data_IF_969360430853
#
_entry.id   IF_969360430853
#
_cell.length_a   1.000
_cell.length_b   1.000
_cell.length_c   1.000
_cell.angle_alpha   90.00
_cell.angle_beta   90.00
_cell.angle_gamma   90.00
#
_symmetry.space_group_name_H-M   'P 1'
#
loop_
_entity.id
_entity.type
_entity.pdbx_description
1 polymer ?
#
# COMPACT_ATOMS: atom_id res chain seq x y z
N UNK A 1 -0.95 -15.43 -8.03
CA UNK A 1 -1.18 -14.20 -8.97
C UNK A 1 0.16 -13.85 -8.16
N UNK A 2 1.48 -13.15 -8.90
CA UNK A 2 2.44 -12.28 -8.43
C UNK A 2 2.44 -10.95 -9.84
N UNK A 3 2.57 -9.93 -9.17
CA UNK A 3 2.54 -8.71 -9.61
C UNK A 3 3.77 -8.18 -9.18
N UNK A 4 4.36 -7.67 -10.14
CA UNK A 4 5.51 -6.58 -10.44
C UNK A 4 5.15 -5.52 -11.07
N UNK A 5 5.58 -4.32 -10.34
CA UNK A 5 4.99 -3.29 -10.91
C UNK A 5 6.52 -2.37 -11.67
N UNK A 6 6.92 -2.47 -12.54
CA UNK A 6 8.10 -2.39 -12.76
C UNK A 6 8.29 -0.41 -13.01
N UNK A 7 8.66 0.14 -11.83
CA UNK A 7 9.13 1.54 -11.83
C UNK A 7 9.19 2.51 -13.45
N UNK A 8 8.67 2.74 -13.97
CA UNK A 8 9.30 3.71 -15.05
C UNK A 8 8.85 5.41 -14.76
N UNK A 9 9.63 6.01 -13.85
CA UNK A 9 9.09 7.08 -13.36
C UNK A 9 9.16 8.86 -14.91
N UNK A 10 9.12 7.76 -15.91
CA UNK A 10 8.88 8.95 -17.21
C UNK A 10 7.81 8.68 -18.22
N UNK A 11 7.27 7.74 -18.01
CA UNK A 11 6.34 7.48 -19.29
C UNK A 11 4.45 7.70 -19.03
N UNK A 12 3.88 8.46 -20.64
CA UNK A 12 3.03 8.36 -20.38
C UNK A 12 1.87 7.45 -19.89
N UNK A 13 2.37 6.48 -19.55
CA UNK A 13 1.67 4.61 -19.26
C UNK A 13 1.98 4.32 -18.24
N UNK A 14 0.96 3.54 -17.43
CA UNK A 14 1.12 2.43 -16.37
C UNK A 14 0.84 1.43 -16.86
N UNK A 15 2.09 0.60 -16.51
CA UNK A 15 2.74 -0.78 -16.78
C UNK A 15 2.68 -1.19 -15.58
N UNK A 16 2.33 -2.64 -15.86
CA UNK A 16 1.70 -3.57 -15.10
C UNK A 16 2.49 -5.21 -15.71
N UNK A 17 3.17 -5.84 -14.79
CA UNK A 17 3.79 -7.21 -15.15
C UNK A 17 2.68 -7.58 -14.04
N UNK A 18 2.06 -9.35 -14.39
CA UNK A 18 1.65 -10.14 -13.64
C UNK A 18 2.00 -11.02 -14.41
N UNK A 19 2.00 -12.26 -13.17
CA UNK A 19 2.26 -13.73 -13.66
C UNK A 19 1.28 -14.29 -12.47
N UNK A 20 0.93 -15.69 -13.16
CA UNK A 20 0.08 -16.79 -12.19
C UNK A 20 0.92 -17.79 -12.27
N UNK A 21 0.81 -18.74 -11.03
CA UNK A 21 1.07 -19.97 -10.60
C UNK A 21 1.10 -20.86 -11.78
N UNK A 22 2.26 -21.53 -12.95
CA UNK A 22 1.62 -22.54 -13.77
C UNK A 22 2.30 -21.73 -15.55
N UNK A 23 2.03 -19.88 -15.23
CA UNK A 23 3.07 -19.67 -16.44
C UNK A 23 4.58 -19.70 -16.72
N UNK A 24 5.08 -19.85 -18.01
CA UNK A 24 6.46 -20.21 -17.91
C UNK A 24 7.04 -18.24 -18.44
N UNK A 25 6.18 -17.20 -18.83
CA UNK A 25 6.52 -16.01 -18.66
C UNK A 25 5.48 -14.69 -18.31
N UNK A 26 5.77 -13.89 -17.96
CA UNK A 26 5.42 -12.90 -17.45
C UNK A 26 4.30 -12.07 -18.74
N UNK A 27 3.24 -11.70 -18.15
CA UNK A 27 2.30 -10.84 -19.04
C UNK A 27 2.28 -9.16 -18.49
N UNK A 28 3.01 -8.70 -19.89
CA UNK A 28 3.10 -6.96 -19.90
C UNK A 28 1.45 -6.21 -20.08
N UNK A 29 1.21 -5.51 -19.28
CA UNK A 29 -0.09 -4.73 -19.40
C UNK A 29 0.21 -3.01 -19.74
N UNK A 30 -0.04 -2.94 -20.44
CA UNK A 30 -0.11 -1.16 -20.96
C UNK A 30 -1.07 -0.15 -20.82
N UNK A 31 -1.42 0.56 -19.74
CA UNK A 31 -2.25 1.83 -19.66
C UNK A 31 -2.28 3.34 -19.88
N UNK A 32 -3.19 3.58 -20.45
CA UNK A 32 -2.79 5.23 -20.61
C UNK A 32 -2.72 6.07 -18.93
N UNK A 33 -1.68 6.53 -19.08
CA UNK A 33 -1.33 7.31 -17.79
C UNK A 33 -2.54 8.03 -17.46
N UNK A 34 -3.58 8.10 -16.52
CA UNK A 34 -4.52 9.56 -16.87
C UNK A 34 -3.88 10.44 -15.61
N UNK A 35 -2.48 10.24 -15.02
CA UNK A 35 -2.16 11.21 -13.75
C UNK A 35 -0.92 11.24 -14.47
N UNK A 36 -0.45 12.18 -15.18
CA UNK A 36 0.78 12.12 -15.77
C UNK A 36 1.72 12.85 -14.70
N UNK A 37 2.70 12.47 -14.46
CA UNK A 37 4.10 12.65 -13.71
C UNK A 37 3.56 12.16 -12.25
N UNK A 38 2.87 11.06 -12.02
CA UNK A 38 2.67 10.79 -10.97
C UNK A 38 3.19 9.22 -10.41
N UNK A 39 3.40 8.63 -9.66
CA UNK A 39 4.42 7.24 -9.67
C UNK A 39 3.48 6.92 -8.80
N UNK A 40 3.28 5.29 -9.13
CA UNK A 40 2.85 4.65 -7.80
C UNK A 40 3.81 3.83 -6.91
N UNK A 41 3.78 3.89 -5.77
CA UNK A 41 4.50 3.34 -5.21
C UNK A 41 4.51 2.41 -4.56
N UNK A 42 3.06 2.50 -3.72
CA UNK A 42 2.71 1.40 -2.82
C UNK A 42 1.63 0.49 -3.48
N UNK A 43 1.64 -0.70 -3.23
CA UNK A 43 0.20 -1.64 -3.47
C UNK A 43 -0.34 -2.66 -2.88
N UNK A 44 -1.24 -2.93 -2.66
CA UNK A 44 -1.63 -4.19 -1.75
C UNK A 44 -2.80 -4.94 -2.74
N UNK A 45 -2.89 -6.18 -2.62
CA UNK A 45 -3.88 -7.16 -3.26
C UNK A 45 -5.08 -7.63 -2.52
N UNK A 46 -6.59 -6.66 -2.89
CA UNK A 46 -7.55 -7.06 -1.82
C UNK A 46 -8.52 -7.36 -2.64
N UNK A 47 -9.48 -8.24 -2.43
CA UNK A 47 -10.77 -9.03 -2.66
C UNK A 47 -11.36 -9.09 -4.26
N UNK A 48 -9.90 -9.78 -4.86
CA UNK A 48 -9.33 -10.06 -6.41
C UNK A 48 -8.75 -8.41 -7.20
N UNK A 49 -8.39 -7.75 -6.37
CA UNK A 49 -8.21 -6.22 -7.02
C UNK A 49 -6.42 -6.14 -6.39
N UNK A 50 -5.80 -5.15 -6.85
CA UNK A 50 -4.75 -4.95 -6.76
C UNK A 50 -4.84 -3.34 -6.68
N UNK A 51 -4.81 -2.67 -5.60
CA UNK A 51 -4.98 -1.02 -4.85
C UNK A 51 -3.61 -0.28 -5.21
N UNK A 52 -3.36 0.73 -5.57
CA UNK A 52 -2.38 1.01 -6.12
C UNK A 52 -2.58 2.75 -5.47
N UNK A 53 -1.56 2.81 -4.56
CA UNK A 53 -1.16 4.15 -4.29
C UNK A 53 -0.42 4.94 -4.91
N UNK A 54 -0.42 6.84 -5.51
CA UNK A 54 0.35 7.14 -5.89
C UNK A 54 1.31 7.67 -4.93
N UNK A 55 2.34 8.71 -5.36
CA UNK A 55 3.26 9.76 -4.57
C UNK A 55 2.01 10.99 -4.47
N UNK A 56 1.17 11.24 -5.06
CA UNK A 56 0.13 12.13 -4.52
C UNK A 56 -1.45 11.72 -4.27
N UNK A 57 -1.47 10.79 -3.66
CA UNK A 57 -2.37 10.03 -2.78
C UNK A 57 -3.65 9.97 -3.74
N UNK A 58 -3.74 10.05 -5.01
CA UNK A 58 -4.44 9.17 -5.46
C UNK A 58 -4.55 7.50 -5.00
N UNK A 59 -4.91 7.23 -5.77
CA UNK A 59 -5.58 5.27 -5.73
C UNK A 59 -6.30 4.76 -6.94
N UNK A 60 -5.03 3.95 -7.58
CA UNK A 60 -5.91 3.10 -8.64
C UNK A 60 -6.01 1.86 -8.49
N UNK A 61 -6.73 1.09 -9.19
CA UNK A 61 -6.77 -0.17 -9.57
C UNK A 61 -7.00 -1.10 -10.26
N UNK A 62 -6.19 -1.98 -10.14
CA UNK A 62 -5.56 -3.15 -11.60
C UNK A 62 -6.70 -4.11 -11.11
N UNK A 63 -7.95 -4.66 -11.96
CA UNK A 63 -8.65 -6.12 -12.06
C UNK A 63 -7.57 -6.86 -13.05
N UNK A 64 -7.08 -7.36 -12.16
CA UNK A 64 -6.23 -8.66 -13.46
C UNK A 64 -7.36 -9.35 -14.13
N UNK A 65 -8.40 -9.91 -13.44
CA UNK A 65 -9.16 -10.94 -14.44
C UNK A 65 -10.06 -10.25 -15.66
N UNK A 66 -10.01 -8.63 -15.65
CA UNK A 66 -10.45 -7.64 -16.64
C UNK A 66 -9.52 -7.08 -17.46
N UNK A 67 -7.87 -7.17 -16.92
CA UNK A 67 -7.00 -6.47 -17.29
C UNK A 67 -7.19 -5.08 -17.40
N UNK A 68 -7.86 -4.66 -16.54
CA UNK A 68 -8.52 -2.86 -16.55
C UNK A 68 -7.41 -2.12 -15.24
N UNK A 69 -7.25 -0.79 -15.88
CA UNK A 69 -6.41 0.06 -14.51
C UNK A 69 -7.43 1.45 -14.75
N UNK A 70 -7.64 1.36 -13.54
CA UNK A 70 -8.79 2.69 -13.17
C UNK A 70 -8.16 3.66 -11.73
N UNK A 71 -8.85 4.80 -12.01
CA UNK A 71 -8.40 5.95 -11.08
C UNK A 71 -9.77 5.88 -9.89
N UNK A 72 -9.24 5.15 -8.78
CA UNK A 72 -10.88 5.22 -8.10
C UNK A 72 -10.78 6.73 -7.47
N UNK A 73 -12.82 7.25 -7.64
CA UNK A 73 -12.81 8.14 -7.64
C UNK A 73 -13.27 8.74 -6.27
N UNK A 74 -11.94 8.56 -5.23
CA UNK A 74 -11.53 8.70 -4.06
C UNK A 74 -10.76 9.99 -3.50
N UNK A 75 -10.90 11.11 -2.70
CA UNK A 75 -10.58 12.12 -2.71
C UNK A 75 -8.73 11.34 -1.66
N UNK A 76 -7.88 12.39 -2.69
CA UNK A 76 -6.30 12.15 -2.56
C UNK A 76 -6.63 11.70 -1.00
N UNK A 77 -5.26 10.92 -0.46
CA UNK A 77 -4.68 10.40 0.42
C UNK A 77 -4.39 11.83 1.48
N UNK A 78 -4.56 12.12 2.12
CA UNK A 78 -4.36 13.41 3.16
C UNK A 78 -2.65 13.32 3.72
N UNK A 79 -2.12 12.31 4.02
CA UNK A 79 -0.83 11.43 3.97
C UNK A 79 -0.04 12.63 2.78
N UNK A 80 -0.16 12.26 1.79
CA UNK A 80 1.03 12.87 0.58
C UNK A 80 0.98 14.34 0.78
N UNK A 81 0.49 15.10 1.48
CA UNK A 81 1.07 16.58 1.55
C UNK A 81 2.05 16.74 2.02
N UNK A 82 3.45 16.57 1.47
CA UNK A 82 5.00 16.18 1.48
C UNK A 82 5.58 14.88 1.04
N UNK A 83 6.72 14.97 1.11
CA UNK A 83 7.12 13.91 1.13
C UNK A 83 7.26 13.19 1.90
N UNK A 84 5.93 12.65 2.87
CA UNK A 84 6.08 11.88 3.65
C UNK A 84 5.89 10.55 3.54
N UNK A 85 7.00 9.63 4.35
CA UNK A 85 7.03 8.12 4.28
C UNK A 85 5.70 7.74 4.39
N UNK A 86 5.14 6.65 3.70
CA UNK A 86 3.88 5.99 3.65
C UNK A 86 4.54 4.40 3.91
N UNK A 87 3.21 3.67 4.14
CA UNK A 87 2.85 2.36 4.10
C UNK A 87 1.44 2.02 3.94
N UNK A 88 1.42 0.90 3.21
CA UNK A 88 -0.16 0.40 2.59
C UNK A 88 -0.42 -0.97 3.49
N UNK A 89 -1.11 -1.57 3.94
CA UNK A 89 -1.31 -2.84 4.23
C UNK A 89 -2.90 -3.21 3.81
N UNK A 90 -3.42 -4.65 4.02
CA UNK A 90 -4.64 -4.60 3.49
C UNK A 90 -4.85 -5.65 4.89
N UNK A 91 -6.70 -6.06 5.10
CA UNK A 91 -7.22 -6.57 6.25
C UNK A 91 -8.43 -6.99 5.98
N UNK A 92 -8.89 -8.41 5.56
CA UNK A 92 -10.24 -8.47 5.55
C UNK A 92 -10.78 -7.70 4.29
N UNK A 93 -10.28 -7.64 3.56
CA UNK A 93 -10.93 -6.69 2.62
C UNK A 93 -10.79 -5.09 3.01
N UNK A 94 -9.93 -4.44 4.34
CA UNK A 94 -10.25 -3.37 4.27
C UNK A 94 -8.82 -3.17 4.28
N UNK A 95 -8.63 -2.04 3.52
CA UNK A 95 -7.43 -0.84 2.75
C UNK A 95 -7.02 0.38 4.11
N UNK A 96 -5.55 0.09 4.71
CA UNK A 96 -5.16 1.06 5.52
C UNK A 96 -3.54 1.83 4.89
N UNK A 97 -3.90 3.23 4.60
CA UNK A 97 -2.70 3.90 4.60
C UNK A 97 -1.64 4.03 5.74
N UNK A 98 -0.48 4.07 6.24
CA UNK A 98 0.17 4.45 7.55
C UNK A 98 1.20 5.12 7.25
N UNK A 99 1.43 6.56 8.07
CA UNK A 99 1.86 7.63 7.82
C UNK A 99 2.34 7.23 9.01
N UNK A 100 3.79 8.10 9.34
CA UNK A 100 5.21 7.85 9.74
C UNK A 100 5.72 8.78 9.91
N UNK A 101 6.17 9.65 10.85
CA UNK A 101 6.99 10.84 10.53
C UNK A 101 8.17 10.55 11.49
N UNK A 102 9.64 11.25 11.36
CA UNK A 102 10.83 10.71 12.27
C UNK A 102 10.71 11.67 13.61
N UNK A 103 9.67 12.34 13.30
CA UNK A 103 9.51 13.84 14.26
C UNK A 103 7.80 13.41 15.42
N UNK A 104 7.44 12.34 14.60
CA UNK A 104 5.94 12.17 15.65
C UNK A 104 6.12 10.65 15.82
N UNK A 105 6.32 9.99 17.08
CA UNK A 105 6.24 8.45 17.21
C UNK A 105 5.08 8.18 17.55
N UNK A 106 3.64 8.90 17.10
CA UNK A 106 2.73 8.33 17.04
C UNK A 106 2.32 8.01 15.39
N UNK A 107 2.16 7.29 14.97
CA UNK A 107 1.75 6.82 13.01
C UNK A 107 -0.03 7.62 13.76
N UNK A 108 -0.05 7.97 12.02
CA UNK A 108 -1.45 8.14 11.65
C UNK A 108 -1.68 6.99 11.00
N UNK A 109 -2.98 6.65 11.53
CA UNK A 109 -3.59 5.55 10.53
C UNK A 109 -5.04 6.03 9.62
N UNK A 110 -4.85 5.64 8.51
CA UNK A 110 -6.31 5.80 6.95
C UNK A 110 -6.63 4.90 7.08
N UNK A 111 -8.45 4.68 6.79
CA UNK A 111 -8.95 3.71 6.32
C UNK A 111 -9.32 3.92 5.23
N UNK A 112 -9.17 2.90 4.32
CA UNK A 112 -10.20 3.71 3.36
C UNK A 112 -11.81 3.24 3.81
N UNK A 113 -12.86 4.08 3.09
CA UNK A 113 -14.20 3.94 3.37
C UNK A 113 -14.58 4.05 1.94
N UNK A 114 -14.95 2.85 1.34
CA UNK A 114 -15.56 2.71 -0.01
C UNK A 114 -16.84 3.62 -0.16
N UNK A 115 -17.89 3.56 0.97
CA UNK A 115 -18.93 3.32 0.49
C UNK A 115 -18.90 5.15 0.50
N UNK A 116 -17.86 5.95 0.64
CA UNK A 116 -17.99 7.47 0.83
C UNK A 116 -16.70 7.74 -0.19
N UNK A 117 -16.05 7.17 -0.61
CA UNK A 117 -14.69 7.49 -1.49
C UNK A 117 -14.22 8.29 -0.73
N UNK A 118 -13.87 8.27 0.61
CA UNK A 118 -12.53 9.14 1.48
C UNK A 118 -12.09 8.06 2.30
N UNK A 119 -11.08 8.85 2.88
CA UNK A 119 -10.00 8.04 3.68
C UNK A 119 -10.30 8.71 5.46
N UNK A 120 -10.57 8.13 6.45
CA UNK A 120 -10.44 8.03 7.80
C UNK A 120 -9.70 7.55 8.71
N UNK A 121 -9.42 8.65 9.25
CA UNK A 121 -8.57 8.67 10.37
C UNK A 121 -8.82 7.54 11.39
N UNK A 122 -8.09 6.51 11.84
CA UNK A 122 -8.52 5.58 12.68
C UNK A 122 -7.29 5.69 13.97
N UNK A 123 -7.95 5.91 15.22
CA UNK A 123 -7.60 6.49 16.51
C UNK A 123 -7.17 4.72 17.05
N UNK A 124 -8.07 3.59 17.00
CA UNK A 124 -7.48 2.32 17.29
C UNK A 124 -7.70 1.48 16.00
N UNK A 125 -7.08 0.64 16.18
CA UNK A 125 -6.65 -0.61 14.83
C UNK A 125 -7.92 -1.98 15.32
N UNK A 126 -8.49 -2.19 16.42
CA UNK A 126 -9.96 -2.69 16.31
C UNK A 126 -8.84 -4.00 16.91
N UNK A 127 -7.61 -3.89 17.64
CA UNK A 127 -7.38 -5.08 17.85
C UNK A 127 -5.97 -5.48 16.71
N UNK A 128 -5.48 -5.12 15.87
CA UNK A 128 -4.93 -4.93 15.19
C UNK A 128 -3.32 -5.00 15.34
N UNK A 129 -2.81 -5.70 14.79
CA UNK A 129 -0.80 -5.22 15.01
C UNK A 129 -0.59 -5.04 13.88
N UNK A 130 0.11 -4.09 13.23
CA UNK A 130 0.76 -3.33 11.99
C UNK A 130 2.13 -3.70 11.78
N UNK A 131 2.85 -4.89 11.27
CA UNK A 131 4.60 -4.73 11.20
C UNK A 131 4.75 -3.90 9.38
N UNK A 132 5.59 -2.99 9.93
CA UNK A 132 6.13 -2.95 8.63
C UNK A 132 7.80 -2.31 8.44
N UNK A 133 7.83 -2.22 7.61
CA UNK A 133 9.58 -2.55 6.86
C UNK A 133 9.22 -1.61 5.23
N UNK A 134 10.25 -0.87 5.22
CA UNK A 134 10.28 -0.61 4.04
C UNK A 134 11.04 -1.64 3.05
N UNK A 135 11.00 -2.27 1.64
CA UNK A 135 9.61 -1.40 0.99
C UNK A 135 8.17 -2.14 1.43
N UNK A 136 7.53 -3.28 2.40
CA UNK A 136 6.46 -3.81 2.83
C UNK A 136 5.86 -3.36 4.25
N UNK A 137 4.41 -3.95 4.31
CA UNK A 137 3.66 -3.83 4.92
C UNK A 137 2.70 -4.64 5.23
N UNK A 138 2.43 -5.48 6.75
CA UNK A 138 1.79 -6.29 6.42
C UNK A 138 0.63 -6.07 8.23
N UNK A 139 -0.52 -6.36 8.40
CA UNK A 139 -1.03 -6.70 9.23
C UNK A 139 -1.43 -7.72 9.47
N UNK A 140 -1.81 -8.00 11.39
CA UNK A 140 -1.76 -9.56 11.55
C UNK A 140 -2.92 -9.40 13.18
N UNK A 141 -4.15 -10.12 12.83
CA UNK A 141 -4.97 -10.43 13.99
C UNK A 141 -4.33 -11.32 15.20
N UNK A 142 -4.81 -11.51 16.06
CA UNK A 142 -5.04 -12.79 17.24
C UNK A 142 -3.40 -12.49 17.91
N UNK A 143 -2.66 -11.77 18.20
CA UNK A 143 -1.30 -11.55 18.98
C UNK A 143 -1.82 -10.97 20.42
N UNK A 144 -0.80 -11.17 21.29
CA UNK A 144 -1.19 -11.16 22.69
C UNK A 144 -1.82 -9.76 23.18
N UNK A 145 -2.56 -9.75 24.37
CA UNK A 145 -2.78 -8.29 24.87
C UNK A 145 -2.01 -7.09 24.77
N UNK A 146 -1.32 -7.36 25.11
CA UNK A 146 0.47 -6.72 25.22
C UNK A 146 1.11 -6.14 23.49
N UNK A 147 0.30 -7.07 22.57
CA UNK A 147 0.97 -6.47 21.56
C UNK A 147 -0.26 -5.98 20.43
N UNK A 148 -1.15 -6.25 21.16
CA UNK A 148 -2.17 -5.55 19.79
C UNK A 148 -2.65 -4.37 19.72
N UNK A 149 -2.83 -3.26 18.39
CA UNK A 149 -2.64 -2.20 18.56
C UNK A 149 -1.67 -1.56 18.37
N UNK A 150 -0.56 -1.77 18.28
CA UNK A 150 0.88 -2.05 17.84
C UNK A 150 1.40 -1.50 16.18
N UNK A 151 1.95 -0.57 16.12
CA UNK A 151 2.68 -0.58 14.98
C UNK A 151 4.08 -0.87 15.10
N UNK A 152 4.77 -1.95 14.53
CA UNK A 152 6.31 -2.50 14.97
C UNK A 152 7.09 -1.99 12.97
N UNK A 153 7.83 -0.86 13.44
CA UNK A 153 8.55 -0.36 12.40
C UNK A 153 9.86 -1.16 12.17
N UNK A 154 10.51 -1.11 11.89
CA UNK A 154 11.91 -1.47 11.14
C UNK A 154 12.78 -0.72 11.71
N UNK A 155 13.44 -0.96 12.72
CA UNK A 155 14.72 0.48 13.04
C UNK A 155 15.36 0.45 11.45
N UNK A 156 15.88 2.01 11.42
CA UNK A 156 16.32 2.67 10.12
C UNK A 156 17.44 2.88 11.26
N UNK A 157 18.85 2.25 10.84
CA UNK A 157 20.39 2.54 11.39
C UNK A 157 20.41 4.18 10.44
N UNK A 158 21.49 4.76 11.10
CA UNK A 158 21.98 5.85 10.17
C UNK A 158 22.59 5.75 9.18
N UNK A 159 22.59 4.49 8.61
CA UNK A 159 23.36 4.05 7.23
C UNK A 159 22.55 3.61 5.93
N UNK A 160 20.86 3.89 6.71
CA UNK A 160 19.87 3.47 5.68
C UNK A 160 19.94 1.75 5.43
N UNK A 161 20.04 0.82 5.80
CA UNK A 161 19.65 -0.43 6.26
C UNK A 161 18.34 -0.62 6.01
N UNK A 162 17.49 -1.93 5.66
CA UNK A 162 16.56 -1.90 5.75
C UNK A 162 15.97 -3.02 6.56
N UNK A 163 15.45 -3.45 7.78
CA UNK A 163 15.18 -4.71 8.69
C UNK A 163 14.20 -4.39 7.98
N UNK A 164 14.10 -6.16 7.80
CA UNK A 164 12.42 -7.22 7.49
C UNK A 164 11.93 -7.45 9.31
N UNK A 165 10.82 -6.86 9.35
CA UNK A 165 10.14 -7.19 10.30
C UNK A 165 9.36 -8.52 10.56
N UNK A 166 9.78 -9.71 10.90
CA UNK A 166 8.25 -10.74 10.46
C UNK A 166 7.54 -11.34 12.16
N UNK A 167 6.90 -12.15 11.81
CA UNK A 167 6.37 -12.50 13.30
C UNK A 167 6.26 -13.90 12.74
N UNK A 168 6.91 -14.91 13.56
CA UNK A 168 6.45 -16.36 13.69
C UNK A 168 5.10 -17.20 14.27
N UNK A 169 5.06 -17.80 14.36
CA UNK A 169 3.86 -18.75 14.99
C UNK A 169 4.35 -18.73 16.71
#
# INVERSE_FOLDING_TARGET
MVISYPQISSCASVVIDTWRPGETVWTTHWFKNQLPKRIWGKCVFSNGMFYCLSTCGYLGVFDPSKSTWNILPVKPCPAFRGRIPVLMTEHEGDIFVIVYTCKNNNPMVLKLNFKRNVWEEKKDLGGLTVFASFPSSFARAGLSTEQRNKICLSYRDKCGRYDVSYSVR
#
